data_IF_038975420208
#
_entry.id   IF_038975420208
#
_cell.length_a   1.000
_cell.length_b   1.000
_cell.length_c   1.000
_cell.angle_alpha   90.00
_cell.angle_beta   90.00
_cell.angle_gamma   90.00
#
_symmetry.space_group_name_H-M   'P 1'
#
loop_
_entity.id
_entity.type
_entity.pdbx_description
1 polymer ?
#
# COMPACT_ATOMS: atom_id res chain seq x y z
N UNK A 1 9.40 10.20 7.09
CA UNK A 1 8.46 11.04 8.43
C UNK A 1 7.44 12.11 8.02
N UNK A 2 7.94 12.82 6.82
CA UNK A 2 7.04 13.99 6.97
C UNK A 2 6.01 13.82 5.80
N UNK A 3 5.64 12.65 4.68
CA UNK A 3 4.55 12.41 4.13
C UNK A 3 3.84 12.13 5.07
N UNK A 4 4.11 11.41 5.87
CA UNK A 4 2.65 10.73 6.68
C UNK A 4 1.86 12.02 7.44
N UNK A 5 2.61 12.78 7.79
CA UNK A 5 2.13 13.92 8.28
C UNK A 5 1.18 15.01 6.99
N UNK A 6 1.52 14.89 6.14
CA UNK A 6 0.62 15.65 4.83
C UNK A 6 -0.48 14.70 4.47
N UNK A 7 -0.40 13.59 4.70
CA UNK A 7 -1.31 12.62 4.29
C UNK A 7 -2.79 12.65 5.52
N UNK A 8 -2.09 12.82 6.94
CA UNK A 8 -2.80 12.79 7.99
C UNK A 8 -3.76 14.44 7.84
N UNK A 9 -2.89 15.32 7.47
CA UNK A 9 -3.47 16.61 7.89
C UNK A 9 -4.51 17.09 6.64
N UNK A 10 -4.49 16.49 5.26
CA UNK A 10 -4.91 16.40 3.81
C UNK A 10 -6.50 15.35 4.22
N UNK A 11 -6.17 14.22 5.35
CA UNK A 11 -7.46 13.47 5.57
C UNK A 11 -8.50 14.17 6.97
N UNK A 12 -7.82 14.87 7.89
CA UNK A 12 -8.39 15.63 8.98
C UNK A 12 -9.01 16.97 8.22
N UNK A 13 -8.67 17.10 6.77
CA UNK A 13 -8.93 18.61 6.17
C UNK A 13 -10.44 18.01 5.65
N UNK A 14 -10.46 16.81 5.43
CA UNK A 14 -11.45 16.05 4.74
C UNK A 14 -12.63 15.24 5.87
N UNK A 15 -12.60 15.84 7.35
CA UNK A 15 -13.13 15.92 8.39
C UNK A 15 -13.05 14.34 9.12
N UNK A 16 -12.24 13.62 8.60
CA UNK A 16 -11.42 12.14 8.99
C UNK A 16 -11.04 12.77 10.80
N UNK A 17 -11.76 11.73 11.22
CA UNK A 17 -11.17 11.62 12.93
C UNK A 17 -10.08 10.82 13.41
N UNK A 18 -9.05 11.08 14.06
CA UNK A 18 -7.76 10.24 14.65
C UNK A 18 -8.23 9.56 15.59
N UNK A 19 -8.39 8.46 15.87
CA UNK A 19 -8.57 7.82 16.87
C UNK A 19 -7.68 6.65 17.61
N UNK A 20 -7.76 6.39 19.10
CA UNK A 20 -6.80 4.92 19.26
C UNK A 20 -7.98 3.66 19.44
N UNK A 21 -7.21 2.54 19.34
CA UNK A 21 -8.19 1.42 19.13
C UNK A 21 -8.06 0.93 21.03
N UNK A 22 -9.32 0.86 21.56
CA UNK A 22 -9.05 0.17 22.63
C UNK A 22 -8.87 -0.99 23.04
N UNK A 23 -8.64 -2.00 21.88
CA UNK A 23 -8.27 -3.26 22.20
C UNK A 23 -6.59 -3.68 21.36
N UNK A 24 -6.13 -2.88 20.81
CA UNK A 24 -4.96 -3.28 20.20
C UNK A 24 -3.97 -1.65 20.71
N UNK A 25 -4.52 -0.78 20.69
CA UNK A 25 -3.96 0.72 21.01
C UNK A 25 -3.32 1.11 19.62
N UNK A 26 -3.24 0.59 18.84
CA UNK A 26 -3.28 1.25 17.38
C UNK A 26 -4.00 2.63 16.68
N UNK A 27 -3.35 3.86 16.89
CA UNK A 27 -3.82 4.91 16.04
C UNK A 27 -4.44 4.41 14.59
N UNK A 28 -5.31 5.39 14.23
CA UNK A 28 -6.00 5.37 13.51
C UNK A 28 -6.66 6.70 12.56
N UNK A 29 -6.98 6.58 11.49
CA UNK A 29 -8.38 7.63 10.67
C UNK A 29 -9.16 6.90 10.55
N UNK A 30 -10.81 7.15 10.90
CA UNK A 30 -11.73 6.74 10.37
C UNK A 30 -12.85 8.11 10.37
N UNK A 31 -13.28 7.76 8.90
CA UNK A 31 -14.49 8.86 8.25
C UNK A 31 -16.22 8.14 8.98
N UNK A 32 -16.47 9.48 9.74
CA UNK A 32 -17.90 8.77 10.22
C UNK A 32 -17.78 8.12 11.86
N UNK A 33 -19.01 7.12 11.49
CA UNK A 33 -19.17 6.57 13.08
C UNK A 33 -18.52 5.58 13.87
N UNK A 34 -17.59 4.94 12.49
CA UNK A 34 -16.98 3.78 13.23
C UNK A 34 -16.13 3.80 14.68
N UNK A 35 -16.07 2.55 14.89
CA UNK A 35 -15.86 2.28 16.94
C UNK A 35 -14.18 1.47 16.90
N UNK A 36 -14.02 1.22 16.25
CA UNK A 36 -12.54 -0.21 15.85
C UNK A 36 -11.60 0.16 14.81
N UNK A 37 -10.13 0.14 15.04
CA UNK A 37 -9.31 0.34 13.78
C UNK A 37 -9.28 -0.94 12.49
N UNK A 38 -10.20 -1.43 12.53
CA UNK A 38 -10.87 -2.59 11.54
C UNK A 38 -9.55 -3.81 11.33
N UNK A 39 -8.56 -3.92 12.24
CA UNK A 39 -8.10 -5.11 12.10
C UNK A 39 -8.52 -6.22 12.64
N UNK A 40 -8.15 -7.50 12.16
CA UNK A 40 -8.92 -8.74 12.08
C UNK A 40 -9.17 -9.09 13.63
N UNK A 41 -8.14 -8.81 14.79
CA UNK A 41 -8.50 -8.66 15.98
C UNK A 41 -8.94 -8.25 16.73
N UNK A 42 -9.25 -7.23 15.78
CA UNK A 42 -9.65 -6.17 16.72
C UNK A 42 -11.41 -5.92 16.14
N UNK A 43 -11.91 -6.27 15.17
CA UNK A 43 -13.33 -6.30 14.76
C UNK A 43 -13.50 -7.55 13.98
N UNK A 44 -13.80 -8.74 14.85
CA UNK A 44 -14.60 -10.21 14.25
C UNK A 44 -15.61 -10.09 13.28
N UNK A 45 -16.12 -8.89 12.82
CA UNK A 45 -17.27 -8.54 12.28
C UNK A 45 -16.77 -8.86 10.60
N UNK A 46 -16.62 -9.85 10.15
CA UNK A 46 -16.39 -10.31 8.76
C UNK A 46 -17.98 -9.96 7.52
N UNK A 47 -18.63 -9.19 7.96
CA UNK A 47 -19.77 -9.08 7.39
C UNK A 47 -19.49 -8.98 5.64
N UNK A 48 -18.22 -8.65 5.18
CA UNK A 48 -18.27 -8.73 3.35
C UNK A 48 -18.14 -10.32 3.26
N UNK A 49 -18.20 -11.03 4.12
CA UNK A 49 -18.40 -12.21 3.34
C UNK A 49 -19.73 -12.96 3.29
N UNK A 50 -20.75 -12.04 4.45
CA UNK A 50 -22.18 -11.98 4.07
C UNK A 50 -22.76 -11.34 2.84
N UNK A 51 -22.24 -9.85 3.11
CA UNK A 51 -22.69 -8.89 2.49
C UNK A 51 -21.25 -8.28 1.11
N UNK A 52 -21.08 -8.20 -0.04
CA UNK A 52 -20.19 -7.44 -0.83
C UNK A 52 -20.96 -6.50 -0.81
N UNK A 53 -20.61 -5.37 -0.29
CA UNK A 53 -20.20 -3.21 -0.85
C UNK A 53 -20.52 -3.38 -2.07
N UNK A 54 -19.51 -4.20 -2.84
CA UNK A 54 -19.81 -3.97 -4.70
C UNK A 54 -21.02 -5.36 -5.19
N UNK A 55 -21.97 -4.73 -5.46
CA UNK A 55 -22.79 -4.93 -6.67
C UNK A 55 -22.60 -6.05 -6.88
N UNK A 56 -21.08 -6.28 -7.78
CA UNK A 56 -20.86 -7.16 -9.19
C UNK A 56 -20.06 -7.76 -8.64
N UNK A 57 -19.71 -8.97 -8.53
CA UNK A 57 -18.28 -9.89 -8.16
C UNK A 57 -17.53 -9.44 -9.06
N UNK A 58 -15.72 -9.08 -9.39
CA UNK A 58 -15.11 -9.06 -10.06
C UNK A 58 -14.44 -10.44 -10.60
N UNK A 59 -13.84 -11.11 -11.17
CA UNK A 59 -12.90 -11.54 -11.78
C UNK A 59 -11.10 -10.77 -11.66
N UNK A 60 -10.29 -11.28 -11.93
CA UNK A 60 -9.11 -11.14 -11.48
C UNK A 60 -8.58 -10.19 -12.36
N UNK A 61 -9.01 -10.72 -13.95
CA UNK A 61 -8.61 -10.13 -14.97
C UNK A 61 -9.43 -8.70 -14.87
N UNK A 62 -10.69 -8.83 -14.63
CA UNK A 62 -11.32 -7.48 -14.28
C UNK A 62 -10.82 -6.58 -13.67
N UNK A 63 -10.26 -6.86 -12.29
CA UNK A 63 -10.01 -5.94 -11.50
C UNK A 63 -8.42 -5.42 -11.38
N UNK A 64 -7.79 -6.87 -12.60
CA UNK A 64 -6.54 -6.22 -12.72
C UNK A 64 -6.77 -5.15 -14.05
N UNK A 65 -7.66 -4.85 -15.22
CA UNK A 65 -7.96 -3.88 -16.17
C UNK A 65 -8.62 -2.85 -15.35
N UNK A 66 -8.96 -3.09 -14.59
CA UNK A 66 -9.94 -1.57 -13.72
C UNK A 66 -8.63 -0.83 -13.01
N UNK A 67 -7.77 -1.22 -12.06
CA UNK A 67 -6.70 -1.33 -11.43
C UNK A 67 -5.59 -0.25 -13.00
N UNK A 68 -5.31 -1.30 -14.02
CA UNK A 68 -4.37 -0.50 -14.91
C UNK A 68 -5.18 0.57 -15.34
N UNK A 69 -6.27 0.84 -15.90
CA UNK A 69 -6.92 1.82 -16.71
C UNK A 69 -6.89 3.14 -15.63
N UNK A 70 -7.48 3.12 -14.08
CA UNK A 70 -7.35 4.11 -13.30
C UNK A 70 -5.90 4.90 -13.09
N UNK A 71 -5.19 4.48 -13.42
CA UNK A 71 -3.52 4.30 -13.23
C UNK A 71 -3.18 4.85 -14.44
N UNK A 72 -3.29 4.44 -15.77
CA UNK A 72 -2.63 5.11 -17.07
C UNK A 72 -3.22 6.14 -17.39
N UNK A 73 -5.01 6.70 -16.84
CA UNK A 73 -6.09 7.41 -17.02
C UNK A 73 -5.46 8.68 -16.64
N UNK A 74 -4.75 8.56 -14.96
CA UNK A 74 -3.87 8.99 -13.97
C UNK A 74 -2.32 10.07 -14.34
N UNK A 75 -2.15 9.47 -15.86
CA UNK A 75 -0.75 9.94 -16.23
C UNK A 75 0.36 8.84 -15.85
N UNK A 76 0.24 7.36 -15.02
CA UNK A 76 1.00 6.57 -14.94
C UNK A 76 1.30 5.68 -16.07
N UNK A 77 2.48 5.27 -16.01
CA UNK A 77 2.49 3.90 -16.90
C UNK A 77 3.12 2.94 -16.10
N UNK A 78 2.28 1.81 -16.66
CA UNK A 78 2.11 0.29 -16.63
C UNK A 78 3.18 -0.48 -16.82
N UNK A 79 4.22 -0.88 -15.43
CA UNK A 79 5.68 -1.49 -16.29
C UNK A 79 4.83 -3.38 -15.65
N UNK A 80 5.84 -4.02 -16.47
CA UNK A 80 5.46 -5.05 -16.46
C UNK A 80 6.04 -5.97 -14.87
N UNK A 81 5.17 -6.58 -13.85
CA UNK A 81 6.07 -7.32 -12.99
C UNK A 81 7.46 -7.52 -12.95
N UNK A 82 7.88 -7.71 -12.03
CA UNK A 82 9.48 -8.56 -12.01
C UNK A 82 9.23 -10.11 -11.52
N UNK A 83 9.97 -10.95 -12.03
CA UNK A 83 10.10 -12.60 -11.69
C UNK A 83 9.90 -12.37 -9.57
N UNK A 84 9.42 -13.23 -9.17
CA UNK A 84 8.98 -13.65 -8.03
C UNK A 84 10.54 -13.61 -7.34
N UNK A 85 11.29 -14.57 -7.88
CA UNK A 85 12.62 -14.94 -7.82
C UNK A 85 13.49 -13.28 -7.21
N UNK A 86 13.52 -12.93 -6.69
CA UNK A 86 14.28 -11.34 -5.92
C UNK A 86 15.84 -11.81 -6.39
N UNK A 87 16.44 -11.06 -7.64
CA UNK A 87 17.40 -11.34 -8.32
C UNK A 87 18.82 -10.06 -7.66
N UNK A 88 18.30 -9.23 -6.94
CA UNK A 88 18.48 -7.83 -6.50
C UNK A 88 18.14 -7.41 -5.33
N UNK A 89 18.59 -7.31 -4.63
CA UNK A 89 18.09 -6.66 -2.93
C UNK A 89 18.68 -7.64 -1.81
N UNK A 90 17.70 -7.64 -0.82
CA UNK A 90 17.99 -8.24 0.39
C UNK A 90 17.44 -9.54 1.11
N UNK A 91 16.46 -9.67 0.22
CA UNK A 91 15.40 -11.19 0.43
C UNK A 91 15.32 -11.59 -1.47
N UNK A 92 15.41 -12.94 -0.94
CA UNK A 92 15.28 -14.47 -1.41
C UNK A 92 13.57 -13.70 -2.96
N UNK A 93 12.83 -13.92 -2.24
CA UNK A 93 11.69 -13.51 -2.76
C UNK A 93 11.34 -12.49 -2.71
N UNK A 94 10.39 -11.47 -3.82
CA UNK A 94 9.46 -10.50 -3.55
C UNK A 94 8.28 -10.68 -2.99
N UNK A 95 8.38 -9.81 -2.17
CA UNK A 95 6.87 -9.50 -1.21
C UNK A 95 6.18 -8.51 -1.49
N UNK A 96 6.59 -7.27 -1.94
CA UNK A 96 6.27 -6.31 -1.79
C UNK A 96 6.21 -5.61 -3.26
N UNK A 97 5.32 -4.82 -3.71
CA UNK A 97 5.94 -3.87 -5.08
C UNK A 97 6.82 -2.63 -4.77
N UNK A 98 7.23 -2.59 -3.79
CA UNK A 98 8.36 -1.35 -4.01
C UNK A 98 9.70 -1.75 -3.99
N UNK A 99 9.49 -3.26 -4.10
CA UNK A 99 11.09 -4.20 -3.90
C UNK A 99 11.35 -4.35 -5.69
N UNK A 100 10.51 -3.68 -6.79
CA UNK A 100 11.00 -3.09 -8.31
C UNK A 100 11.58 -2.73 -8.25
N UNK A 101 11.58 -1.50 -7.24
CA UNK A 101 12.92 -0.36 -6.91
C UNK A 101 14.26 -0.79 -6.59
N UNK A 102 14.61 -2.08 -5.90
CA UNK A 102 15.21 -3.07 -5.42
C UNK A 102 17.01 -2.19 -5.93
N UNK A 103 16.47 -3.31 -7.43
CA UNK A 103 17.73 -3.04 -8.31
C UNK A 103 17.73 -1.73 -9.01
N UNK A 104 17.57 -0.31 -8.45
CA UNK A 104 18.16 0.68 -9.33
C UNK A 104 18.90 1.16 -7.94
N UNK A 105 18.16 1.04 -6.61
CA UNK A 105 19.35 1.60 -5.07
C UNK A 105 19.79 0.95 -5.24
N UNK A 106 19.94 -0.65 -5.06
CA UNK A 106 21.89 -0.80 -4.92
C UNK A 106 22.31 -0.94 -6.15
N UNK A 107 21.99 -0.34 -7.33
CA UNK A 107 23.11 -0.21 -8.40
C UNK A 107 23.81 1.07 -8.12
N UNK A 108 23.07 1.99 -7.73
CA UNK A 108 23.57 3.71 -7.84
C UNK A 108 24.33 3.41 -6.16
N UNK A 109 24.04 2.73 -5.08
CA UNK A 109 24.81 2.33 -4.00
C UNK A 109 26.29 2.08 -3.92
N UNK A 110 26.13 0.81 -5.54
CA UNK A 110 27.61 0.55 -5.88
C UNK A 110 28.64 1.26 -6.72
N UNK A 111 27.75 2.09 -7.29
CA UNK A 111 28.31 3.12 -8.02
C UNK A 111 28.67 4.19 -7.31
N UNK A 112 28.39 5.13 -6.34
CA UNK A 112 28.66 6.06 -5.11
C UNK A 112 30.06 5.07 -4.42
N UNK A 113 30.06 3.84 -4.22
CA UNK A 113 31.15 3.08 -2.79
C UNK A 113 32.34 3.27 -4.33
N UNK A 114 31.94 3.64 -5.65
CA UNK A 114 33.68 3.18 -5.93
C UNK A 114 34.19 4.35 -6.14
N UNK A 115 33.33 5.65 -6.43
CA UNK A 115 33.57 6.93 -6.23
C UNK A 115 34.50 7.56 -5.31
N UNK A 116 34.47 6.71 -4.08
CA UNK A 116 34.96 7.57 -3.00
C UNK A 116 35.82 6.41 -2.44
N UNK A 117 36.36 5.34 -3.48
CA UNK A 117 38.12 4.55 -3.50
C UNK A 117 38.71 4.92 -4.28
N UNK A 118 38.00 5.57 -4.98
CA UNK A 118 38.99 6.41 -6.42
C UNK A 118 39.89 7.52 -5.70
#
# INVERSE_FOLDING_TARGET
>A
MESTRHIEAYLMDLNWKKKECSNCGRTYLVEGKERGCQEYKCNENNSFLSFSKKRIPFQLSELISLTTDFFNKSGYKMERGIPVGNVVGNTIFVGAGVQYFERSLFQEEILIQKDLVE
#
